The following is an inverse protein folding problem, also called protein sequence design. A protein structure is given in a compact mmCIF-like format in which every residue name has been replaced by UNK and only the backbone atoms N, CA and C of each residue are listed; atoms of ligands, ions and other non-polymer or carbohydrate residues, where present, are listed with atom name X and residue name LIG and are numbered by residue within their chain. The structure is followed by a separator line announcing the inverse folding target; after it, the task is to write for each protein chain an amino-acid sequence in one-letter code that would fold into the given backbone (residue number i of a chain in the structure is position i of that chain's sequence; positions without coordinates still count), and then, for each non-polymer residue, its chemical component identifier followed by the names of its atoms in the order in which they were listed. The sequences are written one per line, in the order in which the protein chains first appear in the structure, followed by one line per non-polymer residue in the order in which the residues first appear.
data_IF_551171133094
#
_entry.id   IF_551171133094
#
_cell.length_a   1.000
_cell.length_b   1.000
_cell.length_c   1.000
_cell.angle_alpha   90.00
_cell.angle_beta   90.00
_cell.angle_gamma   90.00
#
_symmetry.space_group_name_H-M   'P 1'
#
loop_
_entity.id
_entity.type
_entity.pdbx_description
1 polymer ?
#
# COMPACT_ATOMS: atom_id res chain seq x y z
N UNK A 1 -4.76 -13.45 11.23
CA UNK A 1 -3.60 -14.66 11.73
C UNK A 1 -3.33 -15.28 10.45
N UNK A 2 -2.27 -15.23 10.07
CA UNK A 2 -1.37 -16.41 9.19
C UNK A 2 -1.01 -17.59 10.00
N UNK A 3 -1.99 -18.41 9.70
CA UNK A 3 -1.61 -19.74 10.62
C UNK A 3 -0.48 -20.76 10.65
N UNK A 4 0.18 -20.40 9.27
CA UNK A 4 1.49 -20.57 9.01
C UNK A 4 2.07 -19.51 7.99
N UNK A 5 2.93 -18.62 8.51
CA UNK A 5 3.39 -17.19 8.46
C UNK A 5 4.55 -17.74 7.57
N UNK A 6 5.18 -17.37 6.08
CA UNK A 6 6.12 -17.44 5.22
C UNK A 6 7.50 -17.39 6.30
N UNK A 7 8.35 -18.48 6.19
CA UNK A 7 9.39 -18.57 7.16
C UNK A 7 10.15 -17.76 6.07
N UNK A 8 9.83 -16.46 5.68
CA UNK A 8 11.14 -15.08 5.00
C UNK A 8 12.04 -14.89 5.89
N UNK A 9 11.52 -14.95 7.39
CA UNK A 9 11.99 -13.69 8.21
C UNK A 9 12.97 -14.71 9.29
N UNK A 10 13.44 -16.21 8.53
CA UNK A 10 14.31 -16.77 9.62
C UNK A 10 15.73 -16.52 9.34
N UNK A 11 16.38 -16.11 10.58
CA UNK A 11 17.28 -15.45 11.03
C UNK A 11 17.35 -14.05 11.08
N UNK A 12 17.21 -13.45 12.19
CA UNK A 12 16.48 -12.18 12.28
C UNK A 12 17.59 -11.61 13.16
N UNK A 13 18.47 -10.84 12.97
CA UNK A 13 19.51 -9.77 14.10
C UNK A 13 18.65 -9.06 14.54
N UNK A 14 18.70 -8.61 15.99
CA UNK A 14 18.16 -7.92 16.83
C UNK A 14 19.10 -6.75 16.73
N UNK A 15 18.05 -5.50 16.16
CA UNK A 15 18.46 -3.86 15.97
C UNK A 15 17.70 -2.84 17.46
N UNK A 16 18.34 -2.42 17.14
CA UNK A 16 17.57 -1.45 18.33
C UNK A 16 16.82 -0.17 17.29
N UNK A 17 15.57 0.26 17.60
CA UNK A 17 14.61 1.09 17.12
C UNK A 17 14.93 2.00 16.25
N UNK A 18 16.08 2.98 17.01
CA UNK A 18 16.88 3.65 16.16
C UNK A 18 17.77 3.58 14.83
N UNK A 19 17.61 2.24 14.25
CA UNK A 19 18.31 2.09 13.12
C UNK A 19 17.47 1.38 11.97
N UNK A 20 16.42 1.83 12.42
CA UNK A 20 15.40 1.69 10.90
C UNK A 20 15.37 2.80 9.95
N UNK A 21 15.51 4.37 10.11
CA UNK A 21 15.29 5.15 9.40
C UNK A 21 15.93 6.44 9.88
N UNK A 22 17.02 6.51 9.08
CA UNK A 22 17.63 8.71 9.20
C UNK A 22 16.62 9.74 8.71
N UNK A 23 16.56 10.67 9.05
CA UNK A 23 15.88 11.59 8.13
C UNK A 23 16.79 11.74 7.06
N UNK A 24 17.72 12.61 6.83
CA UNK A 24 18.66 12.93 5.68
C UNK A 24 18.96 12.25 5.11
N UNK A 25 19.24 10.73 5.33
CA UNK A 25 19.95 9.06 4.96
C UNK A 25 18.72 8.92 3.66
N UNK A 26 19.37 8.10 2.46
CA UNK A 26 18.50 7.42 1.68
C UNK A 26 18.39 6.02 2.34
N UNK A 27 17.12 5.76 2.66
CA UNK A 27 17.09 4.49 2.96
C UNK A 27 15.67 3.47 2.37
N UNK A 28 15.21 2.52 3.22
CA UNK A 28 14.17 1.57 3.27
C UNK A 28 14.13 0.68 3.96
N UNK A 29 12.48 1.04 4.45
CA UNK A 29 12.10 -0.20 5.18
C UNK A 29 10.78 -0.54 5.01
N UNK A 30 10.48 -1.92 5.47
CA UNK A 30 9.29 -2.69 5.01
C UNK A 30 9.20 -3.77 6.35
N UNK A 31 8.13 -3.38 7.12
CA UNK A 31 7.96 -3.60 8.53
C UNK A 31 6.96 -5.01 8.03
N UNK A 32 6.69 -6.01 8.93
CA UNK A 32 5.32 -6.72 9.10
C UNK A 32 5.34 -7.71 10.11
N UNK A 33 4.32 -8.13 10.99
CA UNK A 33 4.19 -8.83 12.01
C UNK A 33 5.62 -9.79 12.65
N UNK A 34 6.00 -9.99 11.53
CA UNK A 34 7.23 -11.49 11.42
C UNK A 34 8.35 -10.70 11.66
N UNK A 35 8.71 -9.63 11.40
CA UNK A 35 10.05 -9.03 10.64
C UNK A 35 10.10 -8.14 9.99
N UNK A 36 11.08 -7.51 9.72
CA UNK A 36 11.41 -5.98 8.94
C UNK A 36 12.82 -6.66 8.10
N UNK A 37 12.43 -6.07 7.46
CA UNK A 37 13.66 -5.78 6.19
C UNK A 37 14.22 -4.07 5.91
N UNK A 38 15.19 -3.65 6.48
CA UNK A 38 15.78 -2.48 6.42
C UNK A 38 16.70 -2.44 5.75
N UNK A 39 17.05 -0.91 5.11
CA UNK A 39 18.00 -0.62 4.59
C UNK A 39 18.67 0.79 4.67
N UNK A 40 19.53 0.96 5.10
CA UNK A 40 20.29 2.66 5.06
C UNK A 40 20.70 3.22 4.16
N UNK A 41 21.94 1.60 3.30
CA UNK A 41 22.41 1.92 2.62
C UNK A 41 21.94 1.27 1.07
N UNK A 42 21.26 2.14 0.77
CA UNK A 42 20.59 1.74 -0.76
C UNK A 42 21.99 2.49 -1.85
N UNK A 43 22.54 0.88 -2.33
CA UNK A 43 23.80 1.05 -3.10
C UNK A 43 23.70 1.76 -4.13
N UNK A 44 22.40 1.88 -4.95
CA UNK A 44 22.04 1.94 -6.44
C UNK A 44 20.51 2.50 -6.92
N UNK A 45 20.19 3.42 -7.45
CA UNK A 45 18.70 4.11 -7.19
C UNK A 45 18.75 3.51 -8.96
N UNK A 46 17.66 2.60 -9.41
CA UNK A 46 18.00 2.29 -10.64
C UNK A 46 16.78 3.24 -11.23
N UNK A 47 17.04 3.80 -12.78
CA UNK A 47 16.45 4.64 -13.09
C UNK A 47 15.82 3.89 -14.75
N UNK A 48 14.45 4.78 -14.36
CA UNK A 48 13.43 4.26 -15.30
C UNK A 48 12.80 4.79 -16.65
N UNK A 49 12.38 4.54 -17.51
CA UNK A 49 12.43 5.16 -18.50
C UNK A 49 10.99 5.01 -18.95
N UNK A 50 9.67 5.72 -19.17
CA UNK A 50 8.47 5.30 -19.99
C UNK A 50 8.94 4.97 -21.38
N UNK A 51 8.43 4.21 -22.04
CA UNK A 51 8.23 3.37 -23.60
C UNK A 51 6.61 3.58 -23.85
N UNK A 52 6.25 4.58 -24.73
CA UNK A 52 5.23 5.66 -24.84
C UNK A 52 4.22 4.53 -25.77
N UNK A 53 5.38 2.97 -26.60
CA UNK A 53 4.04 2.60 -27.27
C UNK A 53 4.11 1.13 -26.70
N UNK A 54 4.56 1.14 -25.10
CA UNK A 54 3.97 -0.37 -24.28
C UNK A 54 2.23 0.16 -23.97
N UNK A 55 2.00 -1.33 -23.56
CA UNK A 55 0.37 -0.97 -22.97
C UNK A 55 1.11 -0.89 -21.62
N UNK A 56 -0.15 -0.78 -20.57
CA UNK A 56 0.62 -0.65 -19.11
C UNK A 56 1.21 -2.16 -18.57
N UNK A 57 0.39 -3.32 -19.47
CA UNK A 57 0.97 -4.17 -18.45
C UNK A 57 2.58 -4.92 -19.03
N UNK A 58 3.19 -4.25 -20.49
CA UNK A 58 3.94 -4.45 -21.61
C UNK A 58 5.19 -3.66 -20.20
N UNK A 59 4.74 -2.23 -20.05
CA UNK A 59 5.57 -1.32 -19.16
C UNK A 59 6.23 -1.94 -18.26
N UNK A 60 5.25 -2.50 -17.46
CA UNK A 60 5.28 -2.72 -15.69
C UNK A 60 6.69 -3.98 -16.23
N UNK A 61 6.13 -4.62 -17.18
CA UNK A 61 7.27 -5.98 -17.31
C UNK A 61 8.50 -5.56 -17.90
N UNK A 62 8.78 -4.29 -18.65
CA UNK A 62 10.26 -3.87 -18.95
C UNK A 62 10.56 -3.76 -17.42
N UNK A 63 9.68 -3.01 -17.02
CA UNK A 63 11.21 -1.67 -16.00
C UNK A 63 11.36 -3.15 -15.13
N UNK A 64 10.44 -4.29 -14.62
CA UNK A 64 10.82 -5.33 -13.71
C UNK A 64 12.27 -6.03 -14.46
N UNK A 65 12.43 -6.05 -15.66
CA UNK A 65 13.36 -7.34 -16.50
C UNK A 65 14.49 -5.92 -16.10
N UNK A 66 14.34 -4.71 -16.26
CA UNK A 66 15.71 -4.00 -16.49
C UNK A 66 15.93 -3.77 -15.25
N UNK A 67 15.15 -4.06 -14.13
CA UNK A 67 15.49 -3.88 -12.83
C UNK A 67 16.51 -4.95 -12.00
N UNK A 68 15.94 -6.40 -12.94
CA UNK A 68 16.10 -7.50 -12.36
C UNK A 68 17.49 -8.25 -12.88
N UNK A 69 18.03 -7.53 -14.58
CA UNK A 69 19.19 -7.01 -14.85
C UNK A 69 20.80 -6.29 -13.84
N UNK A 70 19.95 -5.12 -13.67
CA UNK A 70 20.78 -4.59 -12.85
C UNK A 70 20.93 -5.36 -11.91
N UNK A 71 20.12 -5.88 -10.81
CA UNK A 71 20.55 -6.94 -9.48
C UNK A 71 21.50 -7.63 -9.65
N UNK A 72 21.34 -8.57 -11.28
CA UNK A 72 22.36 -9.38 -11.18
C UNK A 72 23.42 -9.25 -11.67
N UNK A 73 23.75 -8.02 -12.15
CA UNK A 73 25.10 -7.46 -12.73
C UNK A 73 25.51 -6.77 -11.45
N UNK A 74 25.08 -6.33 -10.91
CA UNK A 74 25.40 -6.03 -9.23
C UNK A 74 25.99 -7.33 -8.38
N UNK A 75 25.39 -8.05 -8.58
CA UNK A 75 25.64 -9.41 -7.81
C UNK A 75 27.31 -9.55 -8.47
N UNK A 76 26.65 -10.01 -9.93
CA UNK A 76 28.41 -10.46 -10.27
C UNK A 76 29.42 -9.53 -10.15
N UNK A 77 29.33 -7.89 -10.07
CA UNK A 77 30.46 -6.94 -10.06
C UNK A 77 30.71 -7.02 -8.64
N UNK A 78 30.22 -7.17 -7.87
CA UNK A 78 30.09 -6.98 -6.33
C UNK A 78 30.85 -8.20 -5.39
N UNK A 79 30.49 -8.95 -6.24
CA UNK A 79 30.36 -10.71 -5.91
C UNK A 79 29.42 -11.50 -4.42
N UNK A 80 28.62 -10.11 -4.11
CA UNK A 80 27.71 -10.40 -2.81
C UNK A 80 26.42 -10.96 -3.50
N UNK A 81 26.13 -11.97 -3.00
CA UNK A 81 24.87 -12.71 -3.84
C UNK A 81 23.14 -12.28 -2.72
N UNK A 82 23.92 -11.76 -1.61
CA UNK A 82 23.01 -11.61 -0.51
C UNK A 82 21.78 -9.63 -1.14
N UNK A 83 22.04 -9.47 -2.23
CA UNK A 83 21.83 -7.73 -2.48
C UNK A 83 20.22 -7.94 -2.95
N UNK A 84 19.47 -6.89 -2.31
CA UNK A 84 17.96 -7.69 -3.18
C UNK A 84 17.67 -5.95 -3.91
N UNK A 85 16.77 -6.64 -4.61
CA UNK A 85 15.75 -5.10 -4.46
C UNK A 85 14.41 -4.82 -3.75
N UNK A 86 14.41 -3.23 -3.32
CA UNK A 86 13.71 -2.51 -2.58
C UNK A 86 12.99 -1.40 -3.54
N UNK A 87 12.05 -1.13 -3.08
CA UNK A 87 11.08 0.00 -3.04
C UNK A 87 9.67 -0.35 -3.83
N UNK A 88 9.40 0.83 -5.11
CA UNK A 88 7.75 0.93 -5.09
C UNK A 88 7.91 1.19 -7.05
N UNK A 89 6.57 -0.06 -7.09
CA UNK A 89 5.69 0.54 -8.55
C UNK A 89 5.08 1.84 -8.11
N UNK A 90 5.04 2.14 -9.24
CA UNK A 90 3.56 3.07 -9.39
C UNK A 90 2.04 2.63 -9.60
N UNK A 91 1.20 3.41 -8.99
CA UNK A 91 0.10 2.94 -9.22
C UNK A 91 -0.28 2.96 -11.08
N UNK A 92 -0.14 3.85 -11.94
CA UNK A 92 0.14 4.07 -13.57
C UNK A 92 1.39 4.04 -14.37
N UNK A 93 1.19 3.73 -15.41
CA UNK A 93 2.46 3.62 -15.87
C UNK A 93 3.00 5.26 -16.71
N UNK A 94 1.78 6.04 -16.38
CA UNK A 94 2.48 7.60 -16.69
C UNK A 94 3.54 7.91 -15.72
N UNK A 95 3.34 7.13 -14.77
CA UNK A 95 4.48 7.43 -13.62
C UNK A 95 5.78 6.33 -13.53
N UNK A 96 6.74 7.07 -11.99
CA UNK A 96 8.08 5.97 -12.61
C UNK A 96 7.99 5.49 -11.20
N UNK A 97 8.66 3.66 -11.70
CA UNK A 97 9.14 3.57 -10.10
C UNK A 97 10.30 3.88 -9.21
N UNK A 98 9.99 4.13 -8.39
CA UNK A 98 11.13 4.47 -7.50
C UNK A 98 11.54 2.89 -6.63
N UNK A 99 12.83 1.98 -7.16
CA UNK A 99 13.45 1.18 -7.00
C UNK A 99 14.86 1.53 -6.81
N UNK A 100 15.55 0.15 -5.60
CA UNK A 100 16.79 0.36 -5.66
C UNK A 100 17.35 -0.77 -5.19
N UNK A 101 19.11 -0.82 -5.36
CA UNK A 101 19.30 -2.17 -4.79
C UNK A 101 19.77 -1.94 -3.26
N UNK A 102 20.17 -2.74 -2.68
CA UNK A 102 20.35 -2.27 -1.60
C UNK A 102 20.98 -3.77 -0.70
N UNK A 103 21.72 -3.24 0.59
CA UNK A 103 22.07 -4.18 1.35
C UNK A 103 21.22 -3.97 2.38
N UNK A 104 20.59 -5.14 2.50
CA UNK A 104 19.82 -5.00 3.66
C UNK A 104 19.58 -6.59 4.34
N UNK A 105 19.16 -6.34 5.28
CA UNK A 105 19.27 -7.09 6.89
C UNK A 105 17.52 -7.75 7.29
N UNK A 106 17.76 -9.15 7.34
CA UNK A 106 16.76 -9.48 8.07
C UNK A 106 16.58 -8.80 9.73
N UNK A 107 15.60 -8.32 10.34
CA UNK A 107 15.92 -7.34 11.51
C UNK A 107 14.52 -7.74 12.26
N UNK A 108 14.68 -7.65 13.42
CA UNK A 108 13.32 -7.39 14.29
C UNK A 108 13.72 -6.42 15.24
N UNK A 109 12.61 -5.71 15.78
CA UNK A 109 12.61 -4.78 16.76
C UNK A 109 12.46 -5.27 17.72
N UNK A 110 13.50 -5.13 19.08
CA UNK A 110 13.83 -5.28 20.26
C UNK A 110 13.46 -3.69 20.71
N UNK A 111 12.47 -4.33 22.05
CA UNK A 111 12.21 -3.08 22.85
C UNK A 111 11.00 -2.93 22.66
N UNK A 112 10.20 -2.67 23.63
CA UNK A 112 8.69 -2.00 23.94
C UNK A 112 8.59 -0.54 24.77
N UNK A 113 9.48 -0.35 24.59
CA UNK A 113 9.15 0.85 25.83
C UNK A 113 9.77 2.56 25.76
N UNK A 114 10.45 2.95 24.85
CA UNK A 114 11.05 3.85 24.34
C UNK A 114 10.64 4.05 23.19
N UNK A 115 9.40 4.60 22.62
CA UNK A 115 8.70 5.52 21.30
C UNK A 115 9.10 6.68 21.82
N UNK A 116 9.89 7.43 20.73
CA UNK A 116 9.81 8.96 20.71
C UNK A 116 8.42 9.48 21.42
N UNK A 117 8.53 10.44 21.77
CA UNK A 117 7.69 10.93 22.61
C UNK A 117 6.28 11.45 21.12
N UNK A 118 5.04 11.65 21.48
CA UNK A 118 4.34 11.83 20.46
C UNK A 118 4.58 12.75 19.99
N UNK A 119 4.56 13.41 18.44
CA UNK A 119 5.25 14.18 17.59
C UNK A 119 4.15 15.71 18.74
N UNK A 120 5.28 16.60 18.97
CA UNK A 120 4.95 17.52 19.19
C UNK A 120 4.04 18.84 18.50
N UNK A 121 2.53 18.72 18.83
CA UNK A 121 1.43 19.13 17.96
C UNK A 121 2.16 20.35 17.47
N UNK A 122 2.05 19.94 15.65
CA UNK A 122 2.16 20.61 14.58
C UNK A 122 1.38 21.66 14.68
N UNK A 123 1.79 22.75 14.82
CA UNK A 123 0.86 23.71 14.40
C UNK A 123 0.47 25.09 12.95
N UNK A 124 -0.43 25.46 13.09
CA UNK A 124 -0.54 26.64 11.84
C UNK A 124 -0.65 25.79 10.52
N UNK A 125 -1.26 24.22 10.91
CA UNK A 125 -1.89 23.46 9.88
C UNK A 125 -2.64 23.99 8.54
N UNK A 126 -1.92 24.60 7.49
CA UNK A 126 -3.27 24.64 6.38
C UNK A 126 -3.42 22.88 5.71
N UNK A 127 -4.84 22.69 5.32
CA UNK A 127 -5.27 21.64 4.60
C UNK A 127 -5.71 21.74 3.68
N UNK A 128 -5.61 21.41 2.77
CA UNK A 128 -6.01 21.66 1.18
C UNK A 128 -6.53 20.62 0.64
N UNK A 129 -7.99 20.17 0.25
CA UNK A 129 -8.43 18.74 -0.04
C UNK A 129 -8.34 19.09 -1.47
N UNK A 130 -8.19 17.62 -2.14
CA UNK A 130 -7.89 17.72 -3.70
C UNK A 130 -8.68 16.14 -4.30
N UNK A 131 -9.69 16.79 -5.22
CA UNK A 131 -10.74 17.54 -4.88
C UNK A 131 -10.92 18.26 -4.07
N UNK A 132 -12.01 19.29 -3.98
CA UNK A 132 -13.09 19.54 -2.82
C UNK A 132 -14.14 18.27 -2.63
N UNK A 133 -14.80 18.61 -1.60
CA UNK A 133 -15.10 17.04 -0.70
C UNK A 133 -16.76 17.00 -2.10
N UNK A 134 -17.54 18.30 -2.26
CA UNK A 134 -18.25 18.14 -3.31
C UNK A 134 -17.54 17.58 -4.64
N UNK A 135 -16.66 18.40 -5.39
CA UNK A 135 -16.30 17.66 -6.09
C UNK A 135 -15.91 15.64 -6.23
N UNK A 136 -15.61 15.42 -5.38
CA UNK A 136 -15.19 14.10 -4.74
C UNK A 136 -16.55 13.49 -4.91
N UNK A 137 -17.87 14.09 -3.95
CA UNK A 137 -19.42 13.32 -4.32
C UNK A 137 -19.55 13.65 -5.60
N UNK A 138 -19.89 14.56 -6.57
CA UNK A 138 -19.98 14.56 -7.75
C UNK A 138 -19.38 13.42 -8.05
N UNK A 139 -17.85 13.17 -8.49
CA UNK A 139 -17.26 11.94 -9.02
C UNK A 139 -17.79 10.56 -8.69
N UNK A 140 -18.31 10.52 -7.77
CA UNK A 140 -18.45 9.43 -7.00
C UNK A 140 -19.90 8.90 -7.69
N UNK A 141 -21.05 9.96 -8.01
CA UNK A 141 -22.38 9.96 -8.28
C UNK A 141 -22.29 9.59 -9.63
N UNK A 142 -21.15 10.57 -10.57
CA UNK A 142 -20.59 9.80 -11.90
C UNK A 142 -20.12 8.48 -12.17
N UNK A 143 -19.52 7.94 -11.47
CA UNK A 143 -19.40 6.36 -11.31
C UNK A 143 -20.39 5.49 -11.39
N UNK A 144 -21.14 5.67 -10.09
CA UNK A 144 -22.45 5.09 -10.29
C UNK A 144 -23.30 5.10 -11.23
N UNK A 145 -23.60 6.27 -11.98
CA UNK A 145 -24.50 6.43 -13.06
C UNK A 145 -23.80 5.88 -14.54
N UNK A 146 -22.00 5.78 -14.73
CA UNK A 146 -21.68 5.00 -15.75
C UNK A 146 -21.50 3.37 -15.07
N UNK A 147 -21.57 2.86 -14.56
CA UNK A 147 -21.98 1.26 -14.01
C UNK A 147 -23.34 1.04 -14.93
N UNK A 148 -24.45 1.89 -14.64
CA UNK A 148 -25.67 1.44 -14.95
C UNK A 148 -25.34 1.16 -16.81
N UNK A 149 -24.65 2.16 -17.50
CA UNK A 149 -24.64 1.70 -18.79
C UNK A 149 -23.28 1.69 -19.63
N UNK A 150 -22.29 1.09 -18.65
CA UNK A 150 -20.88 0.47 -19.10
C UNK A 150 -20.91 -0.39 -18.65
N UNK A 151 -19.77 -1.33 -18.81
CA UNK A 151 -19.14 -2.56 -18.41
C UNK A 151 -18.80 -2.78 -17.00
N UNK A 152 -18.18 -1.20 -16.49
CA UNK A 152 -17.75 -1.31 -15.11
C UNK A 152 -18.47 -1.35 -13.69
N UNK A 153 -17.97 -2.46 -13.34
CA UNK A 153 -18.50 -3.09 -12.21
C UNK A 153 -18.08 -2.83 -11.00
N UNK A 154 -16.98 -2.36 -11.14
CA UNK A 154 -16.27 -1.70 -9.70
C UNK A 154 -15.07 -0.77 -10.17
N UNK A 155 -14.91 0.67 -9.54
CA UNK A 155 -13.88 1.54 -10.14
C UNK A 155 -12.99 2.04 -8.39
N UNK A 156 -12.64 2.88 -8.04
CA UNK A 156 -11.67 3.22 -6.65
C UNK A 156 -11.50 4.67 -6.70
N UNK A 157 -12.46 5.60 -6.39
CA UNK A 157 -11.85 6.70 -6.73
C UNK A 157 -11.30 7.36 -5.62
N UNK A 158 -10.26 8.21 -5.59
CA UNK A 158 -9.45 8.35 -4.59
C UNK A 158 -9.35 10.18 -4.44
N UNK A 159 -8.78 10.76 -3.10
CA UNK A 159 -8.47 12.31 -3.10
C UNK A 159 -6.95 12.41 -2.34
N UNK A 160 -6.62 13.47 -2.19
CA UNK A 160 -5.52 13.91 -1.53
C UNK A 160 -6.01 15.11 -0.68
N UNK A 161 -4.89 15.06 0.53
CA UNK A 161 -4.84 16.35 1.22
C UNK A 161 -3.88 16.71 1.22
N UNK A 162 -3.65 17.64 0.71
CA UNK A 162 -2.27 18.94 1.07
C UNK A 162 -1.91 19.16 2.13
N UNK A 163 -0.98 19.31 3.64
CA UNK A 163 -0.96 19.67 4.24
C UNK A 163 0.28 20.68 4.67
N UNK A 164 0.27 22.02 5.01
CA UNK A 164 1.18 22.74 4.80
C UNK A 164 1.48 23.10 6.78
N UNK A 165 2.82 22.98 6.99
CA UNK A 165 3.11 22.66 8.50
C UNK A 165 3.83 24.11 8.81
N UNK A 166 4.20 24.76 9.90
CA UNK A 166 4.83 25.34 9.98
C UNK A 166 6.34 25.20 10.57
N UNK A 167 5.98 23.73 11.28
CA UNK A 167 7.36 23.00 11.68
C UNK A 167 7.42 22.08 10.53
N UNK A 168 8.86 21.60 10.63
CA UNK A 168 9.64 20.13 9.49
C UNK A 168 8.96 19.12 10.36
N UNK A 169 8.51 18.63 9.45
CA UNK A 169 7.59 17.13 9.52
C UNK A 169 8.67 16.38 10.28
N UNK A 170 8.79 15.91 11.64
CA UNK A 170 9.37 14.96 11.97
C UNK A 170 9.05 13.27 11.70
N UNK A 171 9.79 13.22 10.54
CA UNK A 171 9.36 11.92 10.04
C UNK A 171 9.88 10.62 10.39
N UNK A 172 10.87 10.77 11.44
CA UNK A 172 11.79 9.34 12.16
C UNK A 172 10.22 9.34 13.16
N UNK A 173 10.12 10.08 13.62
CA UNK A 173 8.73 10.06 15.13
C UNK A 173 7.46 9.40 13.57
N UNK A 174 6.60 10.13 13.01
CA UNK A 174 5.97 9.52 12.33
C UNK A 174 5.88 8.28 11.97
N UNK A 175 7.34 7.53 11.14
CA UNK A 175 7.20 6.25 10.90
C UNK A 175 6.99 5.32 11.90
N UNK A 176 7.38 5.53 13.43
CA UNK A 176 7.24 4.92 14.37
C UNK A 176 5.54 5.07 14.97
N UNK A 177 5.01 6.18 14.72
CA UNK A 177 3.84 5.97 15.34
C UNK A 177 2.90 5.05 14.06
N UNK A 178 3.43 5.14 12.59
CA UNK A 178 2.84 3.99 12.05
C UNK A 178 3.02 2.89 12.24
N UNK A 179 4.28 2.55 12.34
CA UNK A 179 4.79 0.89 13.07
C UNK A 179 3.72 0.84 14.02
N UNK A 180 4.03 1.15 15.15
CA UNK A 180 3.29 1.27 16.29
C UNK A 180 1.73 0.83 16.63
N UNK A 181 1.17 1.48 15.70
CA UNK A 181 -0.67 1.55 15.42
C UNK A 181 -1.07 0.49 14.51
N UNK A 182 0.13 -0.20 13.44
CA UNK A 182 -0.17 -0.96 12.77
C UNK A 182 0.09 -2.54 12.78
N UNK A 183 0.19 -3.17 14.20
CA UNK A 183 1.10 -4.49 14.33
C UNK A 183 0.98 -5.44 13.30
N UNK A 184 -0.43 -5.83 13.14
CA UNK A 184 -1.37 -6.39 12.23
C UNK A 184 -1.02 -6.64 10.60
N UNK A 185 -0.24 -5.47 10.17
CA UNK A 185 -0.04 -5.19 8.69
C UNK A 185 1.13 -4.73 8.34
N UNK A 186 1.06 -4.14 7.32
CA UNK A 186 2.53 -3.85 6.25
C UNK A 186 2.86 -2.07 6.68
N UNK A 187 3.90 -1.88 7.50
CA UNK A 187 4.54 -0.43 8.08
C UNK A 187 5.62 -0.21 6.84
N UNK A 188 5.96 0.76 5.71
CA UNK A 188 6.78 0.75 4.85
C UNK A 188 7.06 2.73 5.02
N UNK A 189 8.43 2.49 4.61
CA UNK A 189 9.05 3.92 3.99
C UNK A 189 10.45 3.89 3.11
N UNK A 190 10.34 4.32 2.26
CA UNK A 190 11.13 5.04 1.11
C UNK A 190 11.66 6.51 1.55
N UNK A 191 13.37 6.25 0.94
CA UNK A 191 13.23 7.78 0.58
C UNK A 191 15.03 7.63 -0.49
N UNK A 192 14.67 7.62 -1.95
CA UNK A 192 16.12 7.31 -2.72
C UNK A 192 16.83 8.69 -2.76
N UNK A 193 15.96 10.17 -1.85
CA UNK A 193 16.79 10.85 -1.78
C UNK A 193 15.75 12.01 -0.94
N UNK A 194 16.13 11.49 0.06
CA UNK A 194 15.07 12.48 1.00
C UNK A 194 15.32 14.22 1.41
N UNK A 195 16.29 14.77 1.08
CA UNK A 195 16.44 16.00 0.38
C UNK A 195 16.44 16.71 -0.54
N UNK A 196 15.43 15.84 -1.58
CA UNK A 196 14.96 16.39 -2.80
C UNK A 196 13.31 16.27 -3.06
N UNK A 197 13.15 14.35 -2.53
CA UNK A 197 12.19 13.82 -2.84
C UNK A 197 11.33 13.95 -1.30
N UNK A 198 11.89 14.07 -0.34
CA UNK A 198 11.72 13.68 1.17
C UNK A 198 11.38 12.12 1.08
N UNK A 199 10.54 11.76 2.56
CA UNK A 199 9.79 9.94 2.42
C UNK A 199 8.78 9.81 2.11
N UNK A 200 8.56 8.76 1.40
CA UNK A 200 7.09 8.26 0.88
C UNK A 200 7.37 6.53 2.13
N UNK A 201 6.09 6.84 3.01
CA UNK A 201 5.35 6.18 4.08
C UNK A 201 4.41 5.80 4.37
N UNK A 202 3.81 4.72 4.96
CA UNK A 202 2.42 4.26 5.09
C UNK A 202 2.33 3.20 6.27
N UNK A 203 1.22 2.96 6.19
CA UNK A 203 0.68 1.56 7.27
C UNK A 203 -0.52 1.08 6.49
N UNK A 204 -0.09 -0.02 5.17
CA UNK A 204 -0.81 -0.59 4.46
C UNK A 204 -1.86 -2.01 6.07
N UNK A 205 -3.06 -2.62 5.36
CA UNK A 205 -3.65 -3.79 5.89
C UNK A 205 -3.42 -4.88 4.76
N UNK A 206 -3.17 -3.95 3.60
CA UNK A 206 -3.18 -5.04 2.32
C UNK A 206 -2.01 -5.80 1.81
N UNK A 207 -1.79 -7.37 1.69
CA UNK A 207 -0.62 -7.57 0.94
C UNK A 207 -1.37 -8.42 -0.32
N UNK A 208 -0.39 -7.16 -1.31
CA UNK A 208 -0.59 -7.46 -2.64
C UNK A 208 -0.29 -9.27 -2.73
N UNK A 209 1.13 -9.46 -2.38
CA UNK A 209 1.82 -10.89 -3.19
C UNK A 209 2.80 -10.82 -2.09
N UNK A 210 3.39 -12.13 -1.37
CA UNK A 210 4.69 -12.74 -1.15
C UNK A 210 4.62 -13.60 -1.39
N UNK A 211 5.80 -14.57 -2.35
CA UNK A 211 6.65 -15.55 -2.04
C UNK A 211 7.48 -15.87 -1.35
N UNK A 212 7.37 -17.13 -0.99
CA UNK A 212 8.77 -17.63 -0.56
C UNK A 212 8.54 -19.61 -1.42
N UNK A 213 9.83 -19.43 -1.84
CA UNK A 213 9.87 -20.53 -2.43
C UNK A 213 8.85 -20.79 -3.63
N UNK A 214 8.14 -21.94 -3.85
CA UNK A 214 7.37 -22.48 -4.61
C UNK A 214 5.74 -21.78 -3.89
N UNK A 215 5.67 -21.36 -2.64
CA UNK A 215 4.41 -20.73 -1.98
C UNK A 215 4.28 -19.21 -2.11
N UNK A 216 3.06 -19.08 -2.75
CA UNK A 216 2.47 -17.19 -2.70
C UNK A 216 1.32 -17.20 -2.24
N UNK A 217 1.30 -15.72 -1.57
CA UNK A 217 0.50 -15.82 -0.59
C UNK A 217 -0.14 -14.14 -1.04
N UNK A 218 -1.40 -14.34 -0.66
CA UNK A 218 -2.00 -12.94 -0.98
C UNK A 218 -2.82 -12.12 0.24
N UNK A 219 -3.20 -11.11 0.51
CA UNK A 219 -4.53 -10.94 1.98
C UNK A 219 -5.39 -9.60 1.15
N UNK A 220 -6.25 -10.05 0.03
CA UNK A 220 -6.80 -8.57 -0.30
C UNK A 220 -7.83 -7.94 0.53
N UNK A 221 -7.88 -6.41 0.62
CA UNK A 221 -8.88 -6.22 1.81
C UNK A 221 -9.86 -5.29 0.67
N UNK A 222 -11.33 -5.34 1.01
CA UNK A 222 -12.27 -4.92 0.21
C UNK A 222 -13.38 -4.68 0.84
N UNK A 223 -14.25 -3.80 1.23
CA UNK A 223 -15.46 -3.67 2.27
C UNK A 223 -14.47 -2.80 3.33
N UNK A 224 -15.25 -1.67 3.81
CA UNK A 224 -14.81 -1.03 4.99
C UNK A 224 -15.76 -0.27 5.81
N UNK A 225 -15.73 -0.10 7.11
CA UNK A 225 -16.44 0.51 7.94
C UNK A 225 -15.77 1.34 8.95
N UNK A 226 -16.02 2.22 9.75
CA UNK A 226 -15.18 2.96 10.37
C UNK A 226 -14.98 2.40 11.52
N UNK A 227 -14.37 2.91 12.59
CA UNK A 227 -13.98 2.02 13.65
C UNK A 227 -14.92 3.32 15.07
N UNK A 228 -15.56 2.61 15.59
CA UNK A 228 -16.07 3.70 16.97
C UNK A 228 -15.36 3.63 18.16
N UNK A 229 -15.60 4.77 19.13
CA UNK A 229 -14.66 4.66 20.28
C UNK A 229 -15.48 3.73 21.33
N UNK A 230 -16.95 3.63 21.38
CA UNK A 230 -18.00 3.04 21.96
C UNK A 230 -17.90 1.49 21.08
N UNK A 231 -17.02 0.51 22.41
CA UNK A 231 -16.67 -0.94 22.02
C UNK A 231 -18.36 -1.57 21.87
N UNK A 232 -19.14 -1.34 22.21
CA UNK A 232 -20.61 -1.77 21.91
C UNK A 232 -20.81 -1.69 20.25
N UNK A 233 -20.91 -0.62 20.07
CA UNK A 233 -20.83 0.10 18.80
C UNK A 233 -19.68 -0.30 17.61
N UNK A 234 -18.91 -0.23 18.24
CA UNK A 234 -17.73 -0.68 16.91
C UNK A 234 -17.61 -2.34 16.94
N UNK A 235 -18.13 -3.35 17.85
CA UNK A 235 -18.57 -4.60 17.19
C UNK A 235 -19.74 -4.43 16.61
N UNK A 236 -21.21 -3.76 16.98
CA UNK A 236 -22.29 -3.75 16.36
C UNK A 236 -21.79 -3.45 14.33
N UNK A 237 -20.71 -2.36 14.56
CA UNK A 237 -20.13 -1.56 13.13
C UNK A 237 -19.53 -3.41 12.35
N UNK A 238 -18.96 -4.13 13.22
CA UNK A 238 -17.90 -5.06 12.30
C UNK A 238 -18.72 -5.98 12.33
N UNK A 239 -19.86 -6.41 12.78
CA UNK A 239 -21.18 -6.98 12.63
C UNK A 239 -22.13 -6.50 11.58
N UNK A 240 -22.17 -5.42 11.13
CA UNK A 240 -23.02 -4.83 10.01
C UNK A 240 -22.25 -4.71 9.07
N UNK A 241 -20.85 -4.29 8.73
CA UNK A 241 -19.94 -4.53 7.85
C UNK A 241 -19.68 -6.15 7.32
N UNK A 242 -19.54 -7.11 8.17
CA UNK A 242 -19.95 -8.57 7.91
C UNK A 242 -20.98 -9.21 6.98
N UNK A 243 -22.11 -8.57 7.92
CA UNK A 243 -23.78 -8.91 7.20
C UNK A 243 -24.20 -7.79 5.57
N UNK A 244 -23.09 -6.82 5.25
CA UNK A 244 -23.45 -6.23 4.42
C UNK A 244 -23.31 -6.92 2.66
N UNK A 245 -24.59 -6.82 2.21
CA UNK A 245 -24.26 -7.37 0.96
C UNK A 245 -23.80 -6.21 -0.27
N UNK A 246 -23.61 -5.29 0.36
CA UNK A 246 -22.97 -3.88 -0.42
C UNK A 246 -21.27 -4.38 -0.36
N UNK A 247 -20.61 -4.68 0.63
CA UNK A 247 -19.73 -4.79 1.06
C UNK A 247 -18.51 -6.04 0.70
N UNK A 248 -19.84 -7.48 1.30
CA UNK A 248 -19.55 -8.24 0.40
C UNK A 248 -18.91 -8.38 -1.04
N UNK A 249 -20.03 -8.10 -1.92
CA UNK A 249 -20.17 -7.86 -3.18
C UNK A 249 -18.64 -7.61 -3.81
N UNK A 250 -18.57 -6.38 -3.24
CA UNK A 250 -17.79 -5.20 -3.61
C UNK A 250 -16.48 -6.59 -3.59
N UNK A 251 -16.37 -7.43 -2.09
CA UNK A 251 -15.07 -8.11 -2.22
C UNK A 251 -14.85 -9.00 -2.98
N UNK A 252 -16.06 -9.78 -3.21
CA UNK A 252 -16.32 -10.65 -3.80
C UNK A 252 -15.44 -10.64 -5.21
N UNK A 253 -15.89 -9.30 -5.80
CA UNK A 253 -14.95 -8.89 -7.38
C UNK A 253 -13.74 -9.02 -7.10
N UNK A 254 -12.94 -8.51 -5.92
CA UNK A 254 -11.41 -8.17 -5.75
C UNK A 254 -10.83 -9.78 -6.18
N UNK A 255 -11.89 -10.78 -5.05
CA UNK A 255 -10.96 -11.98 -5.00
C UNK A 255 -11.41 -13.28 -6.15
N UNK A 256 -12.42 -12.85 -6.78
CA UNK A 256 -12.54 -13.48 -8.13
C UNK A 256 -11.62 -13.24 -9.28
N UNK A 257 -11.58 -11.71 -9.68
CA UNK A 257 -9.95 -11.07 -10.16
C UNK A 257 -8.51 -11.71 -10.10
N UNK A 258 -8.59 -11.99 -8.44
CA UNK A 258 -7.20 -12.45 -7.76
C UNK A 258 -7.35 -13.93 -8.37
N UNK A 259 -8.40 -14.88 -8.19
CA UNK A 259 -8.54 -16.03 -8.11
C UNK A 259 -8.29 -16.16 -10.01
N UNK A 260 -8.74 -15.42 -10.84
CA UNK A 260 -8.37 -15.53 -12.40
C UNK A 260 -6.70 -15.51 -12.56
N UNK A 261 -6.45 -14.32 -12.06
CA UNK A 261 -4.43 -14.37 -12.56
C UNK A 261 -4.04 -15.41 -11.63
N UNK A 262 -3.95 -15.59 -10.43
CA UNK A 262 -3.33 -17.01 -9.92
C UNK A 262 -3.37 -18.39 -9.78
N UNK A 263 -4.79 -18.74 -10.66
CA UNK A 263 -5.35 -20.21 -10.78
C UNK A 263 -4.23 -20.68 -11.69
N UNK A 264 -4.15 -19.86 -13.02
CA UNK A 264 -3.15 -20.51 -14.12
C UNK A 264 -1.89 -20.80 -13.63
N UNK A 265 -1.29 -19.94 -12.84
CA UNK A 265 -0.14 -20.27 -12.27
C UNK A 265 0.44 -21.05 -11.01
N UNK A 266 -1.22 -21.64 -10.38
CA UNK A 266 -0.64 -22.12 -9.28
C UNK A 266 -1.08 -23.77 -9.56
N UNK A 267 -0.51 -24.76 -9.04
CA UNK A 267 -0.84 -26.39 -8.75
C UNK A 267 -1.79 -26.65 -7.65
N UNK A 268 -2.02 -25.72 -6.91
CA UNK A 268 -3.37 -25.64 -6.17
C UNK A 268 -3.31 -24.10 -5.28
N UNK A 269 -4.58 -24.05 -5.43
CA UNK A 269 -4.84 -22.35 -4.80
C UNK A 269 -6.01 -22.70 -3.45
N UNK A 270 -5.67 -22.43 -2.44
CA UNK A 270 -6.37 -22.24 -1.24
C UNK A 270 -7.49 -20.66 -1.08
N UNK A 271 -8.35 -20.62 -1.21
CA UNK A 271 -9.21 -19.47 -0.97
C UNK A 271 -10.77 -20.29 -0.08
N UNK A 272 -10.58 -19.30 0.85
CA UNK A 272 -11.67 -19.51 1.65
C UNK A 272 -13.08 -18.87 1.15
N UNK A 273 -14.22 -19.97 1.78
CA UNK A 273 -15.39 -19.51 0.67
C UNK A 273 -15.87 -17.85 1.65
N UNK A 274 -15.53 -17.38 2.83
CA UNK A 274 -16.05 -16.59 3.47
C UNK A 274 -15.21 -15.39 4.04
N UNK A 275 -15.13 -13.88 3.53
CA UNK A 275 -13.89 -13.26 3.92
C UNK A 275 -14.10 -13.62 5.71
N UNK A 276 -12.83 -12.96 6.45
CA UNK A 276 -12.68 -12.12 7.97
C UNK A 276 -12.42 -11.22 7.84
N UNK A 277 -13.14 -10.60 9.47
CA UNK A 277 -12.96 -9.26 9.69
C UNK A 277 -11.69 -9.03 10.73
N UNK A 278 -10.61 -7.68 9.87
CA UNK A 278 -9.79 -7.27 10.71
C UNK A 278 -9.98 -5.96 11.00
N UNK A 279 -9.34 -5.53 12.07
CA UNK A 279 -9.12 -4.03 12.30
C UNK A 279 -8.12 -3.51 11.91
N UNK A 280 -7.94 -1.99 11.42
CA UNK A 280 -6.41 -1.43 12.06
C UNK A 280 -7.28 -0.54 13.20
N UNK A 281 -6.47 0.81 13.15
CA UNK A 281 -7.01 1.76 14.42
C UNK A 281 -7.79 2.70 14.02
N UNK A 282 -8.01 2.34 13.15
CA UNK A 282 -9.10 3.72 12.44
C UNK A 282 -10.55 2.96 11.72
N UNK A 283 -10.58 1.42 10.99
CA UNK A 283 -11.42 1.09 10.25
C UNK A 283 -11.37 -0.26 10.54
N UNK A 284 -12.75 -0.38 10.46
CA UNK A 284 -12.76 -2.36 9.94
C UNK A 284 -12.62 -3.08 8.42
N UNK A 285 -11.91 -4.10 7.85
CA UNK A 285 -12.29 -4.45 6.95
C UNK A 285 -12.46 -6.06 6.78
N UNK A 286 -13.21 -6.35 4.96
CA UNK A 286 -13.08 -7.47 4.81
C UNK A 286 -11.65 -7.94 4.23
N UNK A 287 -11.26 -9.22 5.12
CA UNK A 287 -9.95 -9.64 4.66
C UNK A 287 -10.36 -11.32 3.98
N UNK A 288 -9.65 -11.58 2.82
CA UNK A 288 -9.51 -13.53 2.61
C UNK A 288 -8.29 -13.55 2.42
N UNK A 289 -7.81 -14.65 3.24
CA UNK A 289 -6.29 -14.60 2.70
C UNK A 289 -6.13 -15.71 1.79
N UNK A 290 -5.23 -15.98 0.72
CA UNK A 290 -4.96 -16.55 -0.42
C UNK A 290 -3.73 -16.91 0.00
N UNK A 291 -3.48 -18.90 -0.35
CA UNK A 291 -2.56 -19.50 -0.25
C UNK A 291 -2.16 -20.40 -1.65
N UNK A 292 -1.27 -20.30 -1.93
CA UNK A 292 -0.75 -21.11 -3.50
C UNK A 292 0.56 -21.60 -3.42
N UNK A 293 0.43 -22.64 -4.46
CA UNK A 293 1.81 -23.33 -4.94
C UNK A 293 1.42 -22.99 -6.43
N UNK A 294 2.88 -22.68 -6.32
CA UNK A 294 3.43 -21.86 -8.14
C UNK A 294 3.45 -23.73 -8.60
N UNK A 295 2.93 -23.65 -9.69
CA UNK A 295 3.56 -24.19 -11.04
C UNK A 295 4.90 -24.05 -11.29
N UNK A 296 5.35 -23.34 -11.45
CA UNK A 296 7.05 -22.77 -11.67
C UNK A 296 7.72 -22.16 -10.14
N UNK A 297 8.59 -22.89 -9.77
CA UNK A 297 8.99 -22.52 -8.47
C UNK A 297 9.73 -21.02 -8.97
N UNK A 298 10.68 -21.05 -9.94
CA UNK A 298 11.36 -20.08 -10.20
C UNK A 298 10.75 -18.79 -10.61
N UNK A 299 9.35 -18.72 -11.04
CA UNK A 299 8.87 -17.51 -10.82
C UNK A 299 9.25 -16.34 -9.76
N UNK A 300 9.38 -14.99 -10.65
CA UNK A 300 9.85 -14.56 -9.59
C UNK A 300 8.61 -13.35 -9.03
N UNK A 301 9.05 -13.30 -7.49
CA UNK A 301 7.50 -12.44 -6.92
C UNK A 301 7.26 -11.22 -7.51
N UNK A 302 8.18 -10.49 -8.62
CA UNK A 302 7.96 -9.50 -9.18
C UNK A 302 7.11 -9.91 -10.47
N UNK A 303 6.95 -10.69 -11.08
CA UNK A 303 6.26 -11.16 -12.40
C UNK A 303 4.67 -11.64 -11.54
N UNK A 304 4.86 -12.01 -10.06
CA UNK A 304 3.39 -11.60 -9.36
C UNK A 304 2.80 -10.90 -9.29
N UNK A 305 3.33 -9.64 -8.89
CA UNK A 305 3.24 -8.25 -8.37
C UNK A 305 2.47 -7.84 -9.36
N UNK A 306 3.14 -7.86 -10.89
CA UNK A 306 2.79 -7.06 -12.59
C UNK A 306 1.76 -7.91 -12.63
N UNK A 307 0.82 -8.78 -12.04
CA UNK A 307 -0.09 -9.82 -13.34
C UNK A 307 -0.68 -9.44 -11.51
N UNK A 308 -0.88 -9.01 -10.55
CA UNK A 308 -1.72 -8.37 -9.57
C UNK A 308 -2.09 -7.36 -9.76
N UNK A 309 -1.24 -6.11 -10.25
CA UNK A 309 -1.15 -4.97 -9.62
C UNK A 309 -1.29 -4.55 -11.04
N UNK A 310 -2.73 -3.35 -10.65
CA UNK A 310 -3.90 -3.01 -9.81
C UNK A 310 -4.86 -3.97 -9.56
N UNK A 311 -5.45 -4.35 -8.49
CA UNK A 311 -6.25 -5.57 -8.06
C UNK A 311 -7.70 -4.23 -8.16
N UNK A 312 -8.43 -4.91 -8.43
CA UNK A 312 -10.24 -3.78 -8.22
C UNK A 312 -10.07 -3.73 -6.91
N UNK A 313 -9.34 -3.48 -5.66
CA UNK A 313 -9.46 -3.41 -4.54
C UNK A 313 -8.94 -1.79 -4.34
N UNK A 314 -7.97 -1.29 -5.35
CA UNK A 314 -7.58 0.17 -5.63
C UNK A 314 -7.32 0.69 -7.00
N UNK A 315 -7.90 -0.12 -7.98
CA UNK A 315 -8.11 0.61 -9.61
C UNK A 315 -9.65 -0.29 -9.93
N UNK A 316 -9.73 -1.12 -9.89
CA UNK A 316 -11.46 -1.18 -10.50
C UNK A 316 -11.66 -2.85 -11.49
N UNK A 317 -12.91 -2.59 -12.15
CA UNK A 317 -12.66 -3.98 -13.03
C UNK A 317 -14.13 -3.62 -14.36
N UNK A 318 -13.89 -3.70 -15.28
CA UNK A 318 -12.19 -3.95 -15.67
C UNK A 318 -11.43 -2.90 -15.56
N UNK A 319 -10.53 -3.86 -15.28
CA UNK A 319 -9.39 -2.42 -14.93
C UNK A 319 -8.67 -1.17 -16.15
N UNK A 320 -8.60 -1.92 -17.48
CA UNK A 320 -8.35 -0.74 -18.39
C UNK A 320 -9.75 0.84 -18.79
N UNK A 321 -10.81 0.02 -18.18
CA UNK A 321 -11.72 1.35 -18.38
C UNK A 321 -11.59 1.87 -16.59
N UNK A 322 -11.76 1.22 -15.98
CA UNK A 322 -11.45 1.88 -14.09
C UNK A 322 -9.88 3.29 -14.46
N UNK A 323 -9.25 2.35 -14.77
CA UNK A 323 -7.90 3.53 -14.67
C UNK A 323 -8.36 4.85 -15.99
N UNK A 324 -8.71 4.29 -17.15
CA UNK A 324 -9.10 5.65 -17.77
C UNK A 324 -10.22 6.63 -16.97
N UNK A 325 -11.47 6.35 -16.65
CA UNK A 325 -12.45 6.96 -15.58
C UNK A 325 -11.90 7.65 -14.92
N UNK A 326 -11.37 6.76 -13.91
CA UNK A 326 -9.61 7.59 -12.62
C UNK A 326 -9.15 8.44 -13.23
N UNK A 327 -8.20 8.63 -13.68
CA UNK A 327 -7.58 9.22 -15.05
C UNK A 327 -7.91 11.05 -15.16
N UNK A 328 -9.50 10.66 -15.47
CA UNK A 328 -10.75 11.43 -16.20
C UNK A 328 -11.17 12.33 -14.66
N UNK A 329 -11.27 11.45 -13.93
CA UNK A 329 -12.09 12.22 -12.56
C UNK A 329 -11.20 12.74 -11.40
N UNK A 330 -9.87 12.23 -11.46
CA UNK A 330 -9.00 12.75 -10.58
C UNK A 330 -7.76 13.84 -10.71
N UNK A 331 -8.34 15.08 -10.31
CA UNK A 331 -7.50 15.63 -11.11
C UNK A 331 -6.00 15.99 -10.43
N UNK A 332 -5.17 15.11 -9.78
CA UNK A 332 -3.93 14.78 -9.53
C UNK A 332 -3.84 13.36 -9.82
N UNK A 333 -2.06 13.47 -9.90
CA UNK A 333 -1.41 11.90 -9.89
C UNK A 333 -1.38 11.21 -8.80
N UNK A 334 -1.80 10.13 -8.55
CA UNK A 334 -1.45 9.10 -7.85
C UNK A 334 -0.23 8.34 -7.28
N UNK A 335 0.69 9.11 -8.38
CA UNK A 335 2.28 8.27 -8.44
C UNK A 335 2.34 7.12 -7.53
N UNK A 336 3.09 7.09 -6.22
CA UNK A 336 2.80 5.36 -5.49
C UNK A 336 2.40 5.54 -4.82
N UNK A 337 1.08 5.97 -4.62
CA UNK A 337 -0.41 5.72 -3.94
C UNK A 337 -0.96 4.83 -4.57
N UNK A 338 -1.67 3.78 -4.59
CA UNK A 338 -2.58 2.80 -4.89
C UNK A 338 -1.25 1.84 -5.58
N UNK A 339 0.00 2.20 -5.79
CA UNK A 339 1.11 1.57 -6.09
C UNK A 339 1.00 0.04 -5.12
N UNK A 340 2.57 -0.34 -5.49
CA UNK A 340 2.60 -1.47 -4.27
C UNK A 340 4.35 -1.22 -4.13
N UNK A 341 4.73 -1.36 -2.59
CA UNK A 341 5.82 -1.26 -2.19
C UNK A 341 6.31 -2.54 -1.81
N UNK A 342 7.39 -2.70 -1.82
CA UNK A 342 7.74 -4.32 -1.08
C UNK A 342 9.45 -4.60 -1.33
N UNK A 343 10.16 -5.53 -1.23
CA UNK A 343 11.41 -6.29 -1.50
C UNK A 343 11.48 -7.42 -2.66
N UNK A 344 12.13 -7.79 -2.72
CA UNK A 344 12.77 -8.62 -3.62
C UNK A 344 14.36 -9.77 -3.57
N UNK A 345 14.64 -10.82 -3.01
CA UNK A 345 16.35 -11.50 -3.05
C UNK A 345 16.50 -11.55 -4.38
N UNK A 346 17.29 -12.21 -5.08
CA UNK A 346 18.08 -12.46 -5.78
C UNK A 346 17.47 -14.10 -6.51
N UNK A 347 16.56 -14.81 -5.71
CA UNK A 347 16.33 -16.28 -5.75
C UNK A 347 15.02 -15.67 -5.99
N UNK A 348 14.62 -14.56 -6.58
CA UNK A 348 12.98 -14.05 -6.91
C UNK A 348 11.70 -15.02 -5.73
N UNK A 349 12.13 -14.81 -4.14
CA UNK A 349 11.40 -14.17 -2.92
C UNK A 349 10.92 -12.85 -2.75
N UNK A 350 10.25 -12.48 -1.85
CA UNK A 350 9.85 -11.26 -1.29
C UNK A 350 8.50 -10.90 -1.18
N UNK A 351 8.27 -9.96 -0.91
CA UNK A 351 6.51 -9.16 -0.42
C UNK A 351 6.56 -7.97 -1.05
N UNK A 352 5.37 -7.49 -1.27
CA UNK A 352 4.66 -6.61 -1.86
C UNK A 352 3.43 -5.82 -1.20
N UNK A 353 3.52 -5.40 -0.60
CA UNK A 353 2.31 -4.52 0.08
C UNK A 353 1.24 -3.41 -0.31
N UNK A 354 0.09 -3.38 -1.02
CA UNK A 354 -0.21 -1.95 -1.94
C UNK A 354 -0.51 -1.10 -0.70
N UNK A 355 -0.15 -0.12 -1.36
CA UNK A 355 0.24 1.70 -1.25
C UNK A 355 -0.84 1.93 -0.48
N UNK A 356 -1.56 1.70 0.68
CA UNK A 356 -2.87 3.21 1.11
C UNK A 356 -2.34 3.23 2.30
N UNK A 357 -3.27 4.37 2.74
CA UNK A 357 -2.61 4.47 4.66
C UNK A 357 -1.36 5.45 4.38
N UNK A 358 -1.08 5.61 3.13
CA UNK A 358 0.06 6.65 3.12
C UNK A 358 0.31 8.27 2.48
N UNK A 359 1.35 8.48 2.50
CA UNK A 359 1.75 10.15 1.80
C UNK A 359 3.40 10.19 1.23
N UNK A 360 3.36 11.55 0.70
CA UNK A 360 4.85 11.92 0.71
C UNK A 360 4.96 12.96 1.38
N UNK A 361 6.14 12.85 2.17
CA UNK A 361 6.57 13.59 3.47
C UNK A 361 8.22 14.38 3.26
N UNK A 362 7.77 15.79 2.81
CA UNK A 362 8.91 16.67 2.69
C UNK A 362 8.95 17.97 3.30
N UNK A 363 10.15 17.69 4.23
CA UNK A 363 10.70 19.23 5.21
C UNK A 363 9.17 19.54 5.65
N UNK A 364 7.96 20.67 5.55
CA UNK A 364 7.28 21.17 5.61
C UNK A 364 5.90 20.65 5.62
N UNK A 365 6.00 19.69 4.59
CA UNK A 365 4.59 19.53 3.72
C UNK A 365 4.49 18.36 3.75
N UNK A 366 3.31 17.48 3.55
CA UNK A 366 3.19 16.21 3.31
C UNK A 366 1.45 16.26 2.26
N UNK A 367 1.66 15.35 1.14
CA UNK A 367 0.47 15.09 0.54
C UNK A 367 0.27 13.56 0.87
N UNK A 368 -1.17 13.06 1.58
CA UNK A 368 -1.85 12.15 2.03
C UNK A 368 -2.71 11.34 1.29
N UNK A 369 -3.24 10.42 0.73
CA UNK A 369 -4.30 9.94 0.32
C UNK A 369 -5.21 8.86 0.80
N UNK A 370 -5.98 9.21 0.42
CA UNK A 370 -7.25 7.89 0.67
C UNK A 370 -8.29 7.85 -0.19
N UNK A 371 -8.52 6.63 -0.87
CA UNK A 371 -9.86 6.25 -1.71
C UNK A 371 -10.88 5.27 -1.41
N UNK A 372 -11.73 4.99 -2.26
CA UNK A 372 -12.97 4.10 -1.99
C UNK A 372 -13.47 3.19 -2.81
N UNK A 373 -13.87 2.50 -2.67
CA UNK A 373 -14.46 1.18 -3.77
C UNK A 373 -15.92 1.80 -3.74
N UNK A 374 -16.19 1.92 -5.15
CA UNK A 374 -17.24 2.12 -5.68
C UNK A 374 -17.86 0.98 -6.59
N UNK A 375 -19.48 0.73 -6.43
CA UNK A 375 -19.73 -0.47 -6.91
C UNK A 375 -21.58 0.29 -7.12
N UNK A 376 -21.84 -0.10 -7.77
CA UNK A 376 -23.48 0.60 -8.32
C UNK A 376 -24.17 1.12 -7.16
N UNK A 377 -24.14 0.34 -6.20
CA UNK A 377 -25.15 0.14 -4.75
C UNK A 377 -24.38 1.51 -4.14
N UNK A 378 -23.22 2.46 -3.79
CA UNK A 378 -22.73 3.01 -3.28
C UNK A 378 -23.35 3.89 -3.29
N UNK A 379 -23.22 5.14 -2.24
CA UNK A 379 -23.58 6.44 -2.01
C UNK A 379 -22.86 7.49 -1.69
N UNK A 380 -22.81 8.43 -2.05
CA UNK A 380 -21.46 9.23 -2.55
C UNK A 380 -21.21 10.02 -0.93
N UNK A 381 -22.06 10.37 -0.34
CA UNK A 381 -21.82 10.62 1.47
C UNK A 381 -21.45 9.89 1.96
N UNK A 382 -21.38 8.48 2.04
CA UNK A 382 -20.78 7.32 2.62
C UNK A 382 -19.80 7.15 1.87
N UNK A 383 -19.43 7.04 0.74
CA UNK A 383 -17.48 6.90 0.47
C UNK A 383 -16.90 7.91 0.44
N UNK A 384 -17.66 9.62 1.16
CA UNK A 384 -16.83 10.32 1.70
C UNK A 384 -16.65 10.41 2.84
N UNK A 385 -16.96 10.26 3.41
CA UNK A 385 -16.85 9.19 5.16
C UNK A 385 -15.97 8.35 5.30
N UNK A 386 -15.97 7.19 4.35
CA UNK A 386 -14.93 6.19 4.37
C UNK A 386 -13.67 7.02 4.12
N UNK A 387 -13.51 7.91 3.01
CA UNK A 387 -12.37 8.07 2.92
C UNK A 387 -12.34 8.94 3.98
N UNK A 388 -12.67 10.13 4.79
CA UNK A 388 -12.27 10.51 6.04
C UNK A 388 -11.51 9.75 6.67
N UNK A 389 -12.25 8.40 7.60
CA UNK A 389 -11.80 7.15 8.53
C UNK A 389 -10.10 6.85 7.87
N UNK A 390 -10.25 6.94 6.77
CA UNK A 390 -9.07 6.39 6.09
C UNK A 390 -7.82 7.12 5.86
N UNK A 391 -8.09 8.69 5.91
CA UNK A 391 -7.14 9.46 6.69
C UNK A 391 -6.84 9.46 7.87
N UNK A 392 -7.28 8.95 8.73
CA UNK A 392 -7.03 8.97 10.46
C UNK A 392 -5.97 8.66 10.38
N UNK A 393 -5.90 7.48 9.83
CA UNK A 393 -3.92 6.39 9.70
C UNK A 393 -3.13 7.44 9.86
N UNK A 394 -2.56 8.37 8.58
CA UNK A 394 -2.10 9.23 8.65
C UNK A 394 -1.67 10.52 9.49
N UNK A 395 -2.83 10.98 9.56
CA UNK A 395 -3.05 11.87 10.35
C UNK A 395 -2.97 11.82 12.06
N UNK A 396 -3.48 10.75 12.34
CA UNK A 396 -3.03 10.68 13.82
C UNK A 396 -1.48 10.40 14.20
N UNK A 397 -1.61 9.62 12.77
CA UNK A 397 0.67 9.35 13.07
C UNK A 397 1.41 10.89 12.97
N UNK A 398 0.83 11.87 12.43
CA UNK A 398 0.88 13.16 12.53
C UNK A 398 0.56 14.27 13.97
N UNK A 399 0.21 13.55 14.80
CA UNK A 399 -0.80 14.02 15.68
C UNK A 399 -1.54 15.19 15.97
N UNK A 400 -2.47 15.20 14.13
CA UNK A 400 -3.30 15.51 14.15
C UNK A 400 -4.57 15.41 13.58
N UNK A 401 -5.75 15.60 14.56
CA UNK A 401 -6.89 15.83 14.57
C UNK A 401 -7.83 15.80 13.62
N UNK A 402 -8.40 14.98 12.89
CA UNK A 402 -8.74 15.01 11.78
C UNK A 402 -10.12 16.50 12.06
N UNK A 403 -11.04 15.91 12.73
CA UNK A 403 -12.07 16.32 12.92
C UNK A 403 -11.91 18.45 13.49
N UNK A 404 -10.18 18.77 13.92
CA UNK A 404 -9.92 20.31 14.08
C UNK A 404 -8.99 20.99 13.09
N UNK A 405 -8.97 19.85 12.14
CA UNK A 405 -8.41 20.66 10.98
C UNK A 405 -9.39 21.87 9.71
N UNK A 406 -8.94 23.17 9.61
CA UNK A 406 -9.16 24.11 8.77
C UNK A 406 -9.19 23.48 7.24
N UNK A 407 -10.03 22.68 6.85
CA UNK A 407 -9.73 22.75 4.91
C UNK A 407 -10.10 23.45 4.58
N UNK A 408 -9.67 23.65 3.15
CA UNK A 408 -9.39 24.32 2.17
C UNK A 408 -10.06 24.16 0.81
#
# INVERSE_FOLDING_TARGET
MLPIEPSVFKNMIGITKEDLIEADLAGFVFATPTGTISSKKLLENIQFERQSKLSFADQQQAWLKHAQQQLQQKIQTTGNAELILVGSLPFDNRDLPEMSIAEAKNTFVTGSSNFPEPIERLSQVQATLIPPQSDYVDGVAKLVELMKTTELEKAVLARAIDLQCKQKIPVVELFYQLFKTNPEGYTFALAQDPKKLGWFMGASPELLVAKQNQYVFSNPVAGTLARSADPAEDQAQAERLFASAKDQHEHAVVIEAIADQLSPLCQSLSIPKSPSLIKTQTVWHLATQIKGTLKDPDMHVFDLATILHPTPAVCGQPAPLARQLISELEPFQRNLFAGTMGWSDASGNGAWAVNVRCGRIFEHSARLYAGAGIVEASQPTSELNETIAKFKTMLNALGLDADQLAYQ
#
